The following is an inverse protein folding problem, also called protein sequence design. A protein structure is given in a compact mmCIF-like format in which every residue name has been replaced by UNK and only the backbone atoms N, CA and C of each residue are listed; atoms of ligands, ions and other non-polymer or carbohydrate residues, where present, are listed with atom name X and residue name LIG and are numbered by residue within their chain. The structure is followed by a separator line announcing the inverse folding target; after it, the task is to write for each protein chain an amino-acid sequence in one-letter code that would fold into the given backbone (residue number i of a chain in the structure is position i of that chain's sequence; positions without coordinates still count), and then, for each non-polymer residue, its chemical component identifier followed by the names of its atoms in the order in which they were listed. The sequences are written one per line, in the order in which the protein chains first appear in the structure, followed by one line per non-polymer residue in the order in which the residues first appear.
data_IF_233938746244
#
_entry.id   IF_233938746244
#
_cell.length_a   1.000
_cell.length_b   1.000
_cell.length_c   1.000
_cell.angle_alpha   90.00
_cell.angle_beta   90.00
_cell.angle_gamma   90.00
#
_symmetry.space_group_name_H-M   'P 1'
#
loop_
_entity.id
_entity.type
_entity.pdbx_description
1 polymer ?
#
# COMPACT_ATOMS: atom_id res chain seq x y z
N UNK A 1 -2.60 3.16 30.15
CA UNK A 1 -3.42 3.51 28.95
C UNK A 1 -4.14 2.57 28.54
N UNK A 2 -5.37 2.77 28.26
CA UNK A 2 -6.57 1.74 27.48
C UNK A 2 -5.48 0.33 26.25
N UNK A 3 -6.54 -0.28 26.01
CA UNK A 3 -6.00 -0.95 24.78
C UNK A 3 -6.30 -0.08 23.54
N UNK A 4 -7.57 0.49 23.32
CA UNK A 4 -7.83 1.60 22.45
C UNK A 4 -6.92 2.49 22.25
N UNK A 5 -6.37 3.12 23.31
CA UNK A 5 -5.62 4.53 23.07
C UNK A 5 -3.92 3.96 22.26
N UNK A 6 -3.67 2.45 22.69
CA UNK A 6 -2.48 2.28 22.79
C UNK A 6 -2.41 1.62 20.94
N UNK A 7 -3.54 1.14 20.53
CA UNK A 7 -4.16 0.61 18.86
C UNK A 7 -3.88 2.01 17.98
N UNK A 8 -4.67 2.78 18.71
CA UNK A 8 -4.34 4.67 18.04
C UNK A 8 -2.42 4.79 17.76
N UNK A 9 -2.00 5.08 18.87
CA UNK A 9 -0.44 5.09 19.08
C UNK A 9 -0.07 3.94 18.18
N UNK A 10 0.02 3.21 17.83
CA UNK A 10 0.30 2.14 16.65
C UNK A 10 0.40 2.51 15.22
N UNK A 11 -1.13 2.41 15.19
CA UNK A 11 -1.60 3.20 13.55
C UNK A 11 -0.82 4.36 13.37
N UNK A 12 -0.64 5.21 14.17
CA UNK A 12 -0.35 6.21 14.12
C UNK A 12 0.98 6.32 13.68
N UNK A 13 1.97 5.54 14.24
CA UNK A 13 3.38 5.49 14.34
C UNK A 13 3.95 4.85 13.01
N UNK A 14 2.78 3.55 12.79
CA UNK A 14 2.61 3.06 11.39
C UNK A 14 2.45 3.81 10.10
N UNK A 15 1.60 4.50 10.09
CA UNK A 15 1.75 5.81 8.58
C UNK A 15 1.99 6.75 8.74
N UNK A 16 2.62 7.54 10.03
CA UNK A 16 4.05 8.21 9.84
C UNK A 16 4.73 7.98 9.13
N UNK A 17 5.64 6.56 8.97
CA UNK A 17 6.76 6.14 8.73
C UNK A 17 5.87 5.89 7.10
N UNK A 18 4.85 5.31 6.84
CA UNK A 18 4.60 4.36 5.62
C UNK A 18 4.00 6.28 4.33
N UNK A 19 3.52 7.19 5.31
CA UNK A 19 3.19 8.49 4.46
C UNK A 19 3.86 9.61 3.42
N UNK A 20 5.50 8.89 3.68
CA UNK A 20 6.37 9.67 2.89
C UNK A 20 6.75 8.72 1.87
N UNK A 21 6.82 7.61 1.92
CA UNK A 21 6.52 6.38 0.67
C UNK A 21 4.94 6.62 -0.06
N UNK A 22 4.62 7.20 0.35
CA UNK A 22 3.55 7.90 -0.27
C UNK A 22 2.23 6.20 -0.16
N UNK A 23 2.19 5.62 0.88
CA UNK A 23 1.81 4.35 1.49
C UNK A 23 0.22 4.76 2.72
N UNK A 24 -0.15 4.23 2.63
CA UNK A 24 -1.31 4.21 4.10
C UNK A 24 -1.59 2.98 4.44
N UNK A 25 -1.85 2.98 5.82
CA UNK A 25 -2.34 1.86 6.54
C UNK A 25 -3.82 2.07 6.88
N UNK A 26 -4.70 1.24 5.87
CA UNK A 26 -6.11 1.17 5.91
C UNK A 26 -7.15 -0.17 5.59
N UNK A 27 -7.57 -0.25 6.30
CA UNK A 27 -8.49 -1.45 6.64
C UNK A 27 -7.63 -2.84 7.33
N UNK A 28 -6.39 -2.76 7.45
CA UNK A 28 -5.76 -4.07 7.93
C UNK A 28 -4.99 -4.16 7.37
N UNK A 29 -4.98 -3.33 5.72
CA UNK A 29 -3.72 -3.76 4.64
C UNK A 29 -3.04 -2.25 4.51
N UNK A 30 -2.01 -2.19 3.62
CA UNK A 30 -0.92 -1.13 3.46
C UNK A 30 -1.50 -0.89 1.63
N UNK A 31 -1.85 0.40 1.55
CA UNK A 31 -2.31 0.73 0.33
C UNK A 31 -1.41 2.09 0.00
N UNK A 32 -1.32 1.87 -1.51
CA UNK A 32 -0.80 3.25 -2.47
C UNK A 32 -1.37 4.47 -2.86
N UNK A 33 -1.07 5.34 -1.81
CA UNK A 33 -2.25 6.47 -2.11
C UNK A 33 -1.96 7.44 -3.35
N UNK A 34 -0.65 6.63 -4.03
CA UNK A 34 -0.35 7.48 -5.17
C UNK A 34 -1.15 7.67 -6.65
N UNK A 35 -1.67 6.06 -6.13
CA UNK A 35 -2.36 5.90 -7.27
C UNK A 35 -3.59 6.05 -7.15
N UNK A 36 -4.60 5.94 -8.58
CA UNK A 36 -5.48 5.85 -8.94
C UNK A 36 -6.66 5.12 -8.23
N UNK A 37 -7.72 5.15 -7.62
CA UNK A 37 -8.87 4.73 -6.66
C UNK A 37 -8.92 3.32 -7.85
N UNK A 38 -8.97 3.32 -9.06
CA UNK A 38 -9.05 2.30 -10.46
C UNK A 38 -8.12 1.61 -10.29
N UNK A 39 -6.92 1.87 -9.82
CA UNK A 39 -6.02 1.30 -9.74
C UNK A 39 -6.00 -0.19 -8.63
N UNK A 40 -6.28 -1.08 -8.33
CA UNK A 40 -5.72 -1.83 -7.11
C UNK A 40 -4.29 -1.91 -5.87
N UNK A 41 -4.84 -0.72 -5.46
CA UNK A 41 -3.51 -0.02 -4.64
C UNK A 41 -2.61 -0.63 -3.40
N UNK A 42 -3.45 -1.91 -3.19
CA UNK A 42 -3.31 -2.73 -2.25
C UNK A 42 -1.81 -3.24 -2.23
N UNK A 43 -0.90 -3.38 -1.11
CA UNK A 43 0.02 -3.84 -1.51
C UNK A 43 0.90 -4.94 -0.31
N UNK A 44 0.05 -5.04 0.75
CA UNK A 44 0.25 -6.33 1.95
C UNK A 44 -0.92 -6.26 2.84
N UNK A 45 -0.82 -7.26 3.00
CA UNK A 45 -1.50 -7.18 4.57
C UNK A 45 -0.89 -6.42 5.93
N UNK A 46 -1.14 -5.83 6.81
CA UNK A 46 -0.48 -5.75 7.83
C UNK A 46 -1.10 -5.49 9.49
N UNK A 47 -1.23 -6.15 10.48
CA UNK A 47 -1.35 -6.02 11.79
C UNK A 47 -0.68 -5.19 12.17
N UNK A 48 -1.10 -3.61 12.40
CA UNK A 48 -0.50 -2.35 13.32
C UNK A 48 -0.70 -3.24 15.04
N UNK A 49 -1.33 -3.73 15.54
CA UNK A 49 -1.47 -4.19 16.58
C UNK A 49 0.18 -4.82 17.33
N UNK A 50 0.51 -5.54 16.64
CA UNK A 50 2.08 -6.22 16.35
C UNK A 50 3.39 -5.04 16.88
N UNK A 51 3.23 -3.98 16.22
CA UNK A 51 4.14 -3.06 16.41
C UNK A 51 4.20 -2.54 17.99
N UNK A 52 5.76 -2.63 18.42
CA UNK A 52 6.41 -2.31 18.96
C UNK A 52 6.37 -0.58 19.05
N UNK A 53 5.85 -0.19 20.40
CA UNK A 53 5.73 0.90 20.53
C UNK A 53 7.21 1.87 21.04
N UNK A 54 8.54 0.93 21.44
CA UNK A 54 9.59 1.51 21.87
C UNK A 54 10.68 1.21 20.66
N UNK A 55 10.38 1.06 20.01
CA UNK A 55 11.34 0.63 18.45
C UNK A 55 11.15 1.64 17.24
N UNK A 56 12.04 1.99 16.55
CA UNK A 56 11.38 2.77 15.29
C UNK A 56 10.83 1.41 14.35
N UNK A 57 10.14 1.73 13.70
CA UNK A 57 9.38 1.00 12.49
C UNK A 57 9.90 1.35 11.37
N UNK A 58 10.32 0.78 10.79
CA UNK A 58 11.01 1.07 9.26
C UNK A 58 10.05 -0.13 8.66
N UNK A 59 9.20 0.64 7.15
CA UNK A 59 8.34 -0.16 6.43
C UNK A 59 8.96 -0.82 5.34
N UNK A 60 10.37 -0.78 5.38
CA UNK A 60 11.78 -1.35 4.67
C UNK A 60 11.81 -2.79 5.36
N UNK A 61 11.66 -3.21 6.42
CA UNK A 61 12.13 -4.19 7.15
C UNK A 61 10.78 -4.89 6.66
N UNK A 62 9.55 -4.64 6.54
CA UNK A 62 8.39 -5.44 5.43
C UNK A 62 8.86 -5.69 3.94
N UNK A 63 9.58 -6.97 3.79
CA UNK A 63 9.33 -7.84 2.58
C UNK A 63 8.84 -7.38 1.27
N UNK A 64 7.71 -7.28 1.25
CA UNK A 64 6.62 -6.79 0.47
C UNK A 64 6.43 -5.34 0.10
N UNK A 65 5.99 -4.81 1.44
CA UNK A 65 6.54 -3.63 0.71
C UNK A 65 7.68 -3.12 0.10
N UNK A 66 8.86 -3.20 0.58
CA UNK A 66 10.10 -3.40 -0.16
C UNK A 66 10.55 -3.43 -1.53
N UNK A 67 10.08 -4.67 -1.67
CA UNK A 67 9.80 -5.33 -3.03
C UNK A 67 8.96 -4.36 -3.90
N UNK A 68 7.87 -4.13 -3.27
CA UNK A 68 6.85 -2.79 -4.07
C UNK A 68 7.20 -1.96 -4.53
N UNK A 69 8.03 -1.20 -3.23
CA UNK A 69 8.85 0.51 -3.71
C UNK A 69 9.98 0.12 -4.44
N UNK A 70 10.88 -0.89 -4.69
CA UNK A 70 12.20 -1.40 -5.50
C UNK A 70 11.70 -2.18 -6.98
N UNK A 71 10.77 -1.28 -7.69
CA UNK A 71 10.22 -1.41 -8.90
C UNK A 71 9.06 -2.24 -8.88
N UNK A 72 8.32 -2.77 -8.26
CA UNK A 72 7.18 -3.85 -8.58
C UNK A 72 5.95 -2.40 -8.13
N UNK A 73 6.32 -1.10 -7.66
CA UNK A 73 4.97 -0.37 -8.15
C UNK A 73 4.95 -0.13 -9.44
N UNK A 74 6.50 0.22 -10.32
CA UNK A 74 6.23 0.62 -11.64
C UNK A 74 5.71 -0.31 -12.64
N UNK A 75 6.09 -1.45 -12.12
CA UNK A 75 5.83 -2.59 -13.26
C UNK A 75 4.19 -2.99 -13.16
N UNK A 76 3.65 -2.51 -11.65
CA UNK A 76 2.67 -2.71 -11.24
C UNK A 76 1.29 -1.42 -12.12
N UNK A 77 1.87 -0.29 -12.37
CA UNK A 77 1.27 0.61 -13.01
C UNK A 77 1.64 0.00 -14.92
N UNK A 78 2.73 0.14 -14.95
CA UNK A 78 2.78 -0.68 -16.74
C UNK A 78 1.93 -1.95 -17.14
N UNK A 79 1.99 -2.93 -16.16
CA UNK A 79 0.51 -4.03 -16.25
C UNK A 79 -0.75 -3.27 -16.63
N UNK A 80 -1.22 -2.14 -15.46
CA UNK A 80 -2.31 -1.44 -15.39
C UNK A 80 -2.67 -0.91 -17.15
N UNK A 81 -1.95 -0.20 -17.50
CA UNK A 81 -1.89 0.75 -18.47
C UNK A 81 -1.90 -0.12 -19.76
N UNK A 82 -0.97 -1.33 -19.55
CA UNK A 82 -1.50 -2.54 -20.71
C UNK A 82 -2.97 -3.20 -20.75
N UNK A 83 -3.00 -3.78 -19.47
CA UNK A 83 -4.73 -4.04 -19.99
C UNK A 83 -5.71 -3.08 -19.68
N UNK A 84 -5.24 -1.82 -19.46
CA UNK A 84 -6.43 -1.01 -20.22
C UNK A 84 -6.55 -0.44 -21.77
N UNK A 85 -4.87 -0.56 -22.42
CA UNK A 85 -5.18 -0.78 -23.67
C UNK A 85 -5.74 -1.87 -24.67
N UNK A 86 -5.43 -3.20 -23.83
CA UNK A 86 -6.15 -4.35 -23.87
C UNK A 86 -7.49 -4.12 -24.48
N UNK A 87 -7.96 -3.99 -23.38
CA UNK A 87 -9.40 -3.47 -23.21
C UNK A 87 -10.30 -2.34 -24.23
N UNK A 88 -9.34 -1.41 -24.58
CA UNK A 88 -9.50 -0.42 -25.29
C UNK A 88 -9.82 -1.15 -26.98
N UNK A 89 -8.96 -2.11 -27.09
CA UNK A 89 -8.58 -2.25 -28.18
C UNK A 89 -9.82 -3.19 -28.82
N UNK A 90 -10.28 -4.20 -27.48
CA UNK A 90 -11.54 -5.15 -27.40
C UNK A 90 -12.93 -4.34 -27.90
N UNK A 91 -12.41 -3.61 -27.19
CA UNK A 91 -14.19 -2.80 -27.18
C UNK A 91 -14.17 -1.93 -28.70
N UNK A 92 -13.15 -1.69 -29.04
CA UNK A 92 -13.30 -0.97 -30.60
C UNK A 92 -13.51 -1.98 -31.40
N UNK A 93 -13.31 -3.24 -30.96
CA UNK A 93 -13.67 -4.31 -32.33
C UNK A 93 -14.64 -4.74 -32.62
N UNK A 94 -15.59 -4.74 -31.05
CA UNK A 94 -16.97 -5.47 -30.63
C UNK A 94 -18.39 -4.18 -31.41
N UNK A 95 -17.28 -2.85 -31.43
CA UNK A 95 -18.50 -1.51 -31.94
C UNK A 95 -18.75 -2.00 -33.94
#
# INVERSE_FOLDING_TARGET
MSAFKLNIRRYNKVNAALLPLGLELAAGAISDKTLPACMNAVVCDFDHKKVDLSQPFNPMDNQEIANYLNGGREAFKAQYEREQAEAKAWANRAA
#
